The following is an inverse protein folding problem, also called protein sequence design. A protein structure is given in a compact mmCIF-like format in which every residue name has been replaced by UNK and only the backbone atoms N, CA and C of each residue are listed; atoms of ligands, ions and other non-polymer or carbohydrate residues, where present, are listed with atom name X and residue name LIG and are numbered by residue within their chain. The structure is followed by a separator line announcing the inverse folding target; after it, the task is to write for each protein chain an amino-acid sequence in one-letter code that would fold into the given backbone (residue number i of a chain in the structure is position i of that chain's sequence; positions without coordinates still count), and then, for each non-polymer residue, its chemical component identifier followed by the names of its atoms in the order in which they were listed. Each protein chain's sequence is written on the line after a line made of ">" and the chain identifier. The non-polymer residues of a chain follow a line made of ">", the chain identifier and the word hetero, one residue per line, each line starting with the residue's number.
data_IF_262648855810
#
_entry.id   IF_262648855810
#
_cell.length_a   1.000
_cell.length_b   1.000
_cell.length_c   1.000
_cell.angle_alpha   90.00
_cell.angle_beta   90.00
_cell.angle_gamma   90.00
#
_symmetry.space_group_name_H-M   'P 1'
#
loop_
_entity.id
_entity.type
_entity.pdbx_description
1 polymer ?
#
# COMPACT_ATOMS: atom_id res chain seq x y z
N UNK A 1 30.92 -64.62 -16.65
CA UNK A 1 29.33 -64.36 -15.76
C UNK A 1 29.29 -62.63 -15.62
N UNK A 2 28.45 -62.64 -17.20
CA UNK A 2 28.41 -61.45 -17.70
C UNK A 2 27.48 -60.20 -17.65
N UNK A 3 27.36 -58.84 -17.42
CA UNK A 3 26.70 -57.65 -16.63
C UNK A 3 26.84 -56.68 -17.92
N UNK A 4 25.69 -56.77 -18.74
CA UNK A 4 25.53 -56.26 -19.95
C UNK A 4 25.18 -54.50 -19.04
N UNK A 5 26.18 -53.44 -19.57
CA UNK A 5 25.25 -51.95 -19.49
C UNK A 5 25.14 -51.24 -20.56
N UNK A 6 23.88 -51.76 -20.66
CA UNK A 6 22.93 -50.83 -21.68
C UNK A 6 22.98 -49.58 -21.79
N UNK A 7 23.99 -48.66 -23.00
CA UNK A 7 23.78 -47.71 -23.34
C UNK A 7 22.45 -47.16 -23.71
N UNK A 8 21.83 -45.75 -22.98
CA UNK A 8 20.68 -45.25 -23.40
C UNK A 8 21.44 -43.73 -24.20
N UNK A 9 20.78 -43.61 -25.83
CA UNK A 9 21.32 -43.21 -26.96
C UNK A 9 20.40 -41.99 -26.85
N UNK A 10 19.69 -41.44 -26.20
CA UNK A 10 18.87 -40.28 -26.22
C UNK A 10 19.16 -39.17 -25.28
N UNK A 11 19.84 -39.49 -24.54
CA UNK A 11 20.40 -38.54 -23.30
C UNK A 11 21.19 -37.40 -23.91
N UNK A 12 22.01 -37.10 -24.89
CA UNK A 12 22.39 -35.43 -25.79
C UNK A 12 21.31 -34.93 -26.52
N UNK A 13 20.36 -35.67 -26.42
CA UNK A 13 19.16 -34.80 -27.31
C UNK A 13 18.38 -34.04 -26.45
N UNK A 14 18.42 -33.84 -25.39
CA UNK A 14 17.09 -33.25 -24.34
C UNK A 14 17.79 -31.75 -24.45
N UNK A 15 19.23 -31.87 -24.43
CA UNK A 15 19.94 -30.30 -24.00
C UNK A 15 19.76 -29.97 -25.15
N UNK A 16 19.32 -29.33 -26.51
CA UNK A 16 18.87 -28.91 -27.14
C UNK A 16 17.70 -28.10 -27.36
N UNK A 17 16.61 -28.77 -26.95
CA UNK A 17 15.24 -28.96 -27.53
C UNK A 17 14.45 -27.25 -26.45
N UNK A 18 14.91 -27.29 -25.17
CA UNK A 18 14.70 -26.32 -23.97
C UNK A 18 14.57 -24.65 -24.44
N UNK A 19 15.69 -24.60 -25.59
CA UNK A 19 15.38 -22.85 -25.76
C UNK A 19 14.54 -22.82 -26.63
N UNK A 20 14.04 -23.48 -27.62
CA UNK A 20 12.51 -23.36 -28.68
C UNK A 20 11.61 -23.42 -27.97
N UNK A 21 11.20 -24.01 -26.78
CA UNK A 21 10.19 -24.37 -25.90
C UNK A 21 9.90 -23.07 -25.25
N UNK A 22 10.98 -22.69 -24.75
CA UNK A 22 10.85 -21.65 -24.33
C UNK A 22 9.83 -20.25 -25.24
N UNK A 23 10.39 -20.44 -26.46
CA UNK A 23 9.88 -19.16 -27.12
C UNK A 23 8.51 -19.62 -27.61
N UNK A 24 8.06 -20.53 -27.59
CA UNK A 24 6.77 -21.00 -28.34
C UNK A 24 5.34 -20.68 -26.90
N UNK A 25 6.24 -20.71 -25.83
CA UNK A 25 5.09 -20.58 -24.63
C UNK A 25 5.06 -19.04 -24.09
N UNK A 26 6.21 -18.17 -24.53
CA UNK A 26 6.37 -16.70 -24.39
C UNK A 26 5.05 -15.98 -25.08
N UNK A 27 4.78 -16.12 -26.28
CA UNK A 27 4.01 -15.78 -27.44
C UNK A 27 2.54 -15.96 -27.24
N UNK A 28 2.05 -16.86 -26.65
CA UNK A 28 0.74 -17.54 -25.97
C UNK A 28 0.21 -16.99 -24.84
N UNK A 29 0.68 -16.25 -23.93
CA UNK A 29 0.07 -15.37 -22.60
C UNK A 29 -0.66 -14.04 -22.90
N UNK A 30 -0.67 -13.54 -23.71
CA UNK A 30 -1.34 -12.48 -23.84
C UNK A 30 -2.53 -12.45 -24.92
N UNK A 31 -4.32 -12.47 -24.18
CA UNK A 31 -5.71 -12.62 -24.26
C UNK A 31 -6.14 -14.15 -24.90
N UNK A 32 -7.15 -14.43 -23.49
CA UNK A 32 -8.10 -15.38 -24.27
C UNK A 32 -9.09 -15.89 -25.27
N UNK A 33 -9.53 -14.29 -26.23
CA UNK A 33 -10.05 -14.34 -27.10
C UNK A 33 -9.33 -13.89 -28.51
N UNK A 34 -8.93 -14.56 -29.32
CA UNK A 34 -8.62 -14.80 -30.48
C UNK A 34 -8.34 -16.28 -31.25
N UNK A 35 -9.32 -16.65 -31.87
CA UNK A 35 -9.36 -18.25 -32.86
C UNK A 35 -8.32 -17.60 -33.88
N UNK A 36 -7.14 -17.85 -33.69
CA UNK A 36 -6.19 -17.78 -35.39
C UNK A 36 -6.48 -18.83 -36.03
N UNK A 37 -6.66 -18.63 -37.58
CA UNK A 37 -6.68 -19.87 -38.66
C UNK A 37 -5.28 -20.03 -38.92
N UNK A 38 -5.09 -22.03 -39.39
CA UNK A 38 -3.72 -22.59 -39.29
C UNK A 38 -3.48 -21.97 -41.00
N UNK A 39 -3.10 -20.73 -41.31
CA UNK A 39 -2.14 -20.48 -42.67
C UNK A 39 -1.14 -19.44 -41.76
N UNK A 40 -0.03 -19.88 -41.45
CA UNK A 40 1.37 -18.95 -42.05
C UNK A 40 2.44 -19.83 -40.59
N UNK A 41 2.84 -20.91 -40.49
CA UNK A 41 4.08 -21.60 -40.19
C UNK A 41 4.62 -22.69 -41.16
N UNK A 42 5.29 -21.35 -41.69
CA UNK A 42 6.28 -21.96 -43.25
C UNK A 42 7.69 -21.49 -42.76
N UNK A 43 8.23 -21.31 -41.81
CA UNK A 43 9.79 -21.11 -42.03
C UNK A 43 10.27 -22.12 -40.93
N UNK A 44 10.23 -23.34 -40.81
CA UNK A 44 11.27 -24.02 -39.76
C UNK A 44 11.21 -25.49 -40.20
N UNK A 45 11.23 -26.33 -41.45
CA UNK A 45 10.50 -27.57 -42.00
C UNK A 45 12.10 -28.54 -42.14
N UNK A 46 12.74 -27.56 -42.27
CA UNK A 46 14.60 -28.20 -42.99
C UNK A 46 15.24 -29.04 -41.96
N UNK A 47 14.96 -28.83 -40.50
CA UNK A 47 16.02 -29.32 -39.33
C UNK A 47 15.72 -30.61 -38.83
N UNK A 48 14.37 -30.61 -38.64
CA UNK A 48 13.07 -31.52 -37.85
C UNK A 48 13.06 -32.65 -38.88
N UNK A 49 13.13 -32.77 -39.94
CA UNK A 49 12.63 -34.02 -40.98
C UNK A 49 13.70 -34.68 -40.64
N UNK A 50 15.15 -34.44 -40.92
CA UNK A 50 16.34 -35.31 -40.69
C UNK A 50 16.32 -36.37 -39.31
N UNK A 51 15.66 -36.51 -38.29
CA UNK A 51 15.60 -36.88 -37.13
C UNK A 51 14.29 -37.85 -36.62
N UNK A 52 13.15 -37.32 -37.13
CA UNK A 52 11.69 -38.12 -37.33
C UNK A 52 11.77 -38.76 -38.40
N UNK A 53 11.74 -40.66 -38.05
CA UNK A 53 11.54 -40.91 -39.10
C UNK A 53 10.13 -41.50 -40.08
N UNK A 54 9.13 -40.76 -39.06
CA UNK A 54 8.02 -40.53 -39.62
C UNK A 54 6.89 -39.22 -39.17
N UNK A 55 5.51 -39.04 -39.48
CA UNK A 55 4.90 -38.02 -39.02
C UNK A 55 4.41 -38.54 -37.63
N UNK A 56 3.98 -40.02 -37.63
CA UNK A 56 3.25 -40.30 -36.70
C UNK A 56 3.95 -40.44 -35.12
N UNK A 57 5.37 -40.61 -35.20
CA UNK A 57 6.52 -40.41 -34.14
C UNK A 57 6.70 -38.90 -33.47
N UNK A 58 6.24 -38.23 -34.08
CA UNK A 58 5.78 -36.56 -33.82
C UNK A 58 4.50 -36.18 -32.84
N UNK A 59 3.63 -37.04 -33.03
CA UNK A 59 2.18 -37.01 -32.70
C UNK A 59 2.27 -37.46 -31.30
N UNK A 60 3.16 -38.65 -31.21
CA UNK A 60 2.85 -39.62 -30.31
C UNK A 60 3.94 -39.28 -28.73
N UNK A 61 5.14 -38.56 -29.32
CA UNK A 61 6.01 -37.93 -28.31
C UNK A 61 5.45 -36.90 -28.38
N UNK A 62 4.71 -36.15 -29.13
CA UNK A 62 3.74 -34.97 -27.93
C UNK A 62 3.21 -35.28 -27.28
N UNK A 63 1.87 -36.38 -27.19
CA UNK A 63 0.94 -36.74 -26.25
C UNK A 63 1.39 -37.18 -25.31
N UNK A 64 2.83 -37.80 -25.55
CA UNK A 64 3.34 -38.61 -24.02
C UNK A 64 4.24 -37.37 -23.35
N UNK A 65 4.26 -36.42 -24.12
CA UNK A 65 5.41 -35.43 -23.37
C UNK A 65 3.89 -34.40 -22.48
N UNK A 66 2.97 -34.27 -23.22
CA UNK A 66 1.65 -33.37 -22.39
C UNK A 66 1.02 -34.46 -21.16
N UNK A 67 1.19 -35.68 -21.80
CA UNK A 67 0.51 -37.09 -20.55
C UNK A 67 1.57 -36.82 -19.40
N UNK A 68 2.89 -36.74 -19.50
CA UNK A 68 4.12 -36.70 -18.71
C UNK A 68 3.71 -35.04 -17.64
N UNK A 69 3.90 -34.41 -18.37
CA UNK A 69 3.63 -32.45 -17.68
C UNK A 69 2.34 -32.86 -17.27
N UNK A 70 0.85 -33.06 -17.51
CA UNK A 70 -0.10 -33.18 -16.70
C UNK A 70 -0.11 -34.04 -15.50
N UNK A 71 0.58 -34.98 -15.40
CA UNK A 71 0.92 -35.71 -14.01
C UNK A 71 1.12 -35.66 -13.15
N UNK A 72 2.04 -34.85 -12.98
CA UNK A 72 3.32 -33.88 -12.36
C UNK A 72 3.50 -32.56 -11.83
N UNK A 73 2.30 -31.83 -13.10
CA UNK A 73 2.42 -30.63 -12.17
C UNK A 73 0.80 -30.44 -12.01
N UNK A 74 -0.15 -31.22 -11.01
CA UNK A 74 -1.30 -30.51 -10.86
C UNK A 74 -1.11 -29.02 -10.31
N UNK A 75 -0.61 -27.97 -11.14
CA UNK A 75 -1.07 -26.64 -10.92
C UNK A 75 -2.63 -26.60 -10.25
N UNK A 76 -2.58 -26.51 -9.12
CA UNK A 76 -3.53 -25.95 -8.12
C UNK A 76 -3.99 -24.54 -8.89
N UNK A 77 -4.23 -24.33 -9.97
CA UNK A 77 -5.34 -23.15 -10.32
C UNK A 77 -5.99 -23.11 -9.07
N UNK A 78 -5.35 -22.03 -8.00
CA UNK A 78 -6.34 -21.92 -6.77
C UNK A 78 -7.01 -20.72 -7.28
N UNK A 79 -8.33 -21.24 -7.39
CA UNK A 79 -9.34 -20.03 -7.84
C UNK A 79 -9.62 -19.04 -6.88
N UNK A 80 -8.83 -18.08 -7.00
CA UNK A 80 -8.92 -16.93 -6.28
C UNK A 80 -9.78 -15.76 -6.89
N UNK A 81 -10.82 -15.78 -6.41
CA UNK A 81 -12.05 -15.05 -6.16
C UNK A 81 -10.97 -13.94 -6.22
N UNK A 82 -11.93 -12.76 -7.24
CA UNK A 82 -10.34 -10.89 -7.07
C UNK A 82 -10.98 -10.99 -5.80
N UNK A 83 -10.11 -10.61 -5.14
CA UNK A 83 -10.37 -10.10 -3.84
C UNK A 83 -10.56 -8.63 -3.74
N UNK A 84 -11.62 -8.28 -2.97
CA UNK A 84 -12.10 -7.02 -3.16
C UNK A 84 -11.00 -5.69 -2.84
N UNK A 85 -10.89 -4.85 -4.02
CA UNK A 85 -9.74 -3.98 -4.04
C UNK A 85 -9.88 -3.22 -2.60
N UNK A 86 -8.76 -2.67 -1.65
CA UNK A 86 -8.75 -2.31 -0.52
C UNK A 86 -8.96 -1.06 -0.40
N UNK A 87 -9.25 -0.38 0.56
CA UNK A 87 -10.09 0.82 0.77
C UNK A 87 -8.51 1.58 1.11
N UNK A 88 -9.09 3.48 0.49
CA UNK A 88 -7.29 4.18 1.32
C UNK A 88 -8.27 4.98 2.81
N UNK A 89 -7.43 4.59 4.00
CA UNK A 89 -8.08 5.74 4.59
C UNK A 89 -6.86 6.79 4.56
N UNK A 90 -7.10 8.04 5.34
CA UNK A 90 -6.37 9.19 6.00
C UNK A 90 -6.73 9.29 7.61
N UNK A 91 -6.06 9.26 8.63
CA UNK A 91 -6.61 9.05 9.82
C UNK A 91 -5.65 10.72 10.72
N UNK A 92 -6.12 11.76 10.82
CA UNK A 92 -5.82 12.69 11.59
C UNK A 92 -5.11 12.10 13.14
N UNK A 93 -3.91 11.86 13.27
CA UNK A 93 -3.56 11.32 14.41
C UNK A 93 -3.91 12.37 15.85
N UNK A 94 -3.63 12.32 17.15
CA UNK A 94 -3.11 13.04 18.27
C UNK A 94 -2.02 12.71 19.38
N UNK A 95 -2.13 13.36 20.13
CA UNK A 95 -0.76 12.86 21.28
C UNK A 95 -1.41 11.89 22.05
N UNK A 96 -0.67 11.30 22.94
CA UNK A 96 -0.78 10.16 23.71
C UNK A 96 -2.37 10.37 24.28
N UNK A 97 -2.68 11.64 24.95
CA UNK A 97 -3.77 11.70 25.78
C UNK A 97 -4.73 11.53 24.98
N UNK A 98 -4.84 11.31 23.54
CA UNK A 98 -6.18 10.98 23.33
C UNK A 98 -6.55 9.69 22.87
N UNK A 99 -5.80 8.96 23.73
CA UNK A 99 -6.00 7.41 23.64
C UNK A 99 -7.27 7.84 25.06
N UNK A 100 -7.16 8.75 25.88
CA UNK A 100 -8.17 8.56 27.32
C UNK A 100 -9.31 9.49 27.10
N UNK A 101 -9.53 10.26 25.59
CA UNK A 101 -10.60 11.25 25.39
C UNK A 101 -11.47 10.37 24.68
N UNK A 102 -11.88 9.42 25.33
CA UNK A 102 -13.06 8.62 24.65
C UNK A 102 -14.63 9.03 24.37
N UNK A 103 -14.47 10.45 24.96
CA UNK A 103 -15.59 11.20 24.91
C UNK A 103 -15.83 11.99 23.93
N UNK A 104 -14.47 12.09 23.00
CA UNK A 104 -13.89 13.23 21.99
C UNK A 104 -14.33 12.75 20.77
N UNK A 105 -14.81 13.76 19.49
CA UNK A 105 -15.22 13.54 18.71
C UNK A 105 -13.96 12.66 17.46
N UNK A 106 -12.49 13.10 17.50
CA UNK A 106 -11.69 12.05 17.32
C UNK A 106 -11.29 10.74 17.37
N UNK A 107 -11.69 10.09 18.64
CA UNK A 107 -11.45 9.40 19.45
C UNK A 107 -12.64 8.35 19.07
N UNK A 108 -14.22 8.87 18.89
CA UNK A 108 -15.07 8.19 18.25
C UNK A 108 -15.03 7.56 17.02
N UNK A 109 -14.39 8.62 15.94
CA UNK A 109 -14.02 8.31 14.49
C UNK A 109 -13.01 7.18 14.67
N UNK A 110 -11.66 7.22 15.10
CA UNK A 110 -11.17 6.20 14.95
C UNK A 110 -12.05 4.72 15.51
N UNK A 111 -13.10 4.67 15.91
CA UNK A 111 -13.64 3.34 16.82
C UNK A 111 -14.81 2.99 15.50
N UNK A 112 -15.27 4.26 14.96
CA UNK A 112 -16.10 4.24 13.54
C UNK A 112 -14.80 3.65 12.17
N UNK A 113 -13.95 4.00 12.49
CA UNK A 113 -12.76 2.83 11.49
C UNK A 113 -12.93 1.96 11.71
N UNK A 114 -12.06 1.70 12.76
CA UNK A 114 -12.02 0.02 13.15
C UNK A 114 -13.59 -0.83 12.98
N UNK A 115 -14.70 -0.63 13.29
CA UNK A 115 -15.91 -0.99 12.67
C UNK A 115 -15.94 -1.40 11.32
N UNK A 116 -15.62 -0.55 10.75
CA UNK A 116 -15.86 0.05 8.89
C UNK A 116 -14.62 -1.69 8.35
N UNK A 117 -13.15 -1.39 8.91
CA UNK A 117 -12.43 -2.61 9.46
C UNK A 117 -12.51 -3.51 9.25
N UNK A 118 -12.94 -3.80 10.78
CA UNK A 118 -13.70 -4.92 11.10
C UNK A 118 -14.97 -5.82 10.68
N UNK A 119 -15.29 -4.82 10.11
CA UNK A 119 -16.97 -5.33 9.34
C UNK A 119 -16.43 -5.88 7.76
N UNK A 120 -15.36 -5.45 7.23
CA UNK A 120 -14.75 -6.03 5.81
C UNK A 120 -13.35 -6.17 6.34
N UNK A 121 -12.60 -6.71 6.99
CA UNK A 121 -11.16 -6.74 7.14
C UNK A 121 -10.63 -7.24 5.72
N UNK A 122 -9.25 -6.34 5.58
CA UNK A 122 -8.57 -6.31 4.25
C UNK A 122 -7.32 -7.07 4.79
N UNK A 123 -6.96 -8.08 3.70
CA UNK A 123 -5.86 -9.27 3.77
C UNK A 123 -4.97 -8.26 4.88
N UNK A 124 -4.58 -7.26 4.98
CA UNK A 124 -3.59 -6.36 5.66
C UNK A 124 -3.60 -5.08 5.86
N UNK A 125 -2.76 -4.19 6.27
CA UNK A 125 -2.62 -3.16 5.63
C UNK A 125 -1.31 -2.33 5.44
N UNK A 126 -0.92 -1.21 4.64
CA UNK A 126 0.28 -1.19 4.47
C UNK A 126 -0.04 0.55 4.98
N UNK A 127 0.76 0.81 6.45
CA UNK A 127 0.36 2.10 6.64
C UNK A 127 1.73 3.32 6.75
N UNK A 128 1.87 5.23 6.67
CA UNK A 128 2.04 5.25 6.48
C UNK A 128 1.97 6.68 7.25
N UNK A 129 3.40 7.02 8.23
CA UNK A 129 2.84 7.97 9.06
C UNK A 129 3.70 9.25 8.77
N UNK A 130 3.20 10.32 9.27
CA UNK A 130 4.25 11.52 9.39
C UNK A 130 5.48 11.33 10.54
N UNK A 131 5.54 10.28 11.30
CA UNK A 131 6.36 10.56 12.56
C UNK A 131 7.66 9.47 12.13
N UNK A 132 7.08 9.26 10.59
CA UNK A 132 8.79 8.18 10.04
C UNK A 132 8.93 8.83 8.82
N UNK A 133 9.65 9.38 8.38
CA UNK A 133 10.57 10.37 7.58
C UNK A 133 11.72 9.31 7.42
N UNK A 134 12.32 9.47 5.92
CA UNK A 134 13.34 9.03 5.67
C UNK A 134 14.36 10.08 5.36
N UNK A 135 15.10 10.01 6.55
CA UNK A 135 15.82 11.35 6.79
C UNK A 135 17.20 10.70 6.86
N UNK A 136 17.85 10.00 5.93
CA UNK A 136 18.99 9.58 5.68
C UNK A 136 19.87 10.39 5.64
N UNK A 137 20.75 11.50 6.48
CA UNK A 137 21.66 12.36 6.18
C UNK A 137 21.28 13.65 5.42
N UNK A 138 20.67 13.53 4.34
CA UNK A 138 19.69 14.66 3.30
C UNK A 138 18.59 14.75 3.21
N UNK A 139 18.47 15.99 3.34
CA UNK A 139 16.95 16.35 2.82
C UNK A 139 16.84 16.28 1.55
N UNK A 140 15.66 16.17 0.85
CA UNK A 140 15.46 15.45 -0.53
C UNK A 140 15.87 14.02 -0.85
N UNK A 141 15.31 13.06 -0.16
CA UNK A 141 15.68 11.56 -0.42
C UNK A 141 14.35 11.25 -1.46
N UNK A 142 14.02 11.24 -1.94
CA UNK A 142 12.55 9.91 -3.06
C UNK A 142 12.43 8.78 -2.22
N UNK A 143 13.73 8.19 -1.21
CA UNK A 143 13.62 7.10 -0.90
C UNK A 143 12.97 6.48 0.05
N UNK A 144 12.04 5.38 0.16
CA UNK A 144 11.90 5.18 1.13
C UNK A 144 12.40 4.31 2.10
N UNK A 145 11.69 3.96 3.39
CA UNK A 145 12.12 2.58 4.26
C UNK A 145 10.93 1.94 4.64
N UNK A 146 11.01 0.41 4.17
CA UNK A 146 10.10 -0.93 4.67
C UNK A 146 10.83 -1.02 5.73
N UNK A 147 9.13 -1.55 6.87
CA UNK A 147 9.73 -1.94 8.16
C UNK A 147 10.06 -3.23 7.82
N UNK A 148 11.05 -4.28 8.00
CA UNK A 148 11.50 -5.50 8.66
C UNK A 148 11.08 -5.96 9.80
N UNK A 149 10.84 -5.55 10.96
CA UNK A 149 10.45 -5.79 12.36
C UNK A 149 8.87 -6.40 11.93
N UNK A 150 8.75 -7.31 12.01
CA UNK A 150 7.92 -9.00 12.08
C UNK A 150 6.93 -8.44 13.68
N UNK A 151 7.34 -8.40 14.05
CA UNK A 151 6.70 -8.35 15.62
C UNK A 151 6.02 -7.20 15.56
N UNK A 152 6.23 -5.88 14.88
CA UNK A 152 5.64 -4.28 15.16
C UNK A 152 5.77 -3.87 16.66
N UNK A 153 6.99 -4.37 17.41
CA UNK A 153 6.98 -3.29 18.57
C UNK A 153 6.87 -2.29 18.38
N UNK A 154 5.96 -1.68 20.00
CA UNK A 154 5.90 0.20 19.70
C UNK A 154 6.91 0.53 20.07
N UNK A 155 7.79 1.74 19.43
CA UNK A 155 8.39 2.81 19.99
C UNK A 155 7.32 4.22 20.51
N UNK A 156 7.99 4.60 21.60
CA UNK A 156 7.09 6.14 21.93
C UNK A 156 7.86 7.20 21.51
N UNK A 157 7.49 7.58 20.59
CA UNK A 157 7.93 9.03 19.90
C UNK A 157 8.04 10.12 20.61
N UNK A 158 7.43 10.14 21.91
CA UNK A 158 6.75 11.59 22.05
C UNK A 158 7.45 11.45 23.62
N UNK A 159 7.65 12.73 24.84
CA UNK A 159 8.49 13.37 25.63
C UNK A 159 7.51 14.16 26.23
N UNK A 160 7.74 13.63 28.13
CA UNK A 160 7.39 15.09 29.11
C UNK A 160 6.14 14.40 29.20
N UNK A 161 4.85 13.31 28.56
CA UNK A 161 4.17 12.99 29.22
C UNK A 161 4.04 12.07 30.52
N UNK A 162 2.88 12.00 31.37
CA UNK A 162 3.15 11.03 32.64
C UNK A 162 2.84 9.66 32.15
N UNK A 163 3.86 8.88 33.18
CA UNK A 163 4.42 7.51 33.04
C UNK A 163 3.10 6.49 32.53
N UNK A 164 2.41 6.88 32.22
CA UNK A 164 1.03 5.55 32.42
C UNK A 164 0.75 5.79 30.37
N UNK A 165 1.33 6.61 29.77
CA UNK A 165 1.45 6.59 28.92
C UNK A 165 2.15 6.02 27.75
N UNK A 166 3.25 5.75 28.40
CA UNK A 166 4.62 4.63 28.11
C UNK A 166 3.74 3.93 28.05
N UNK A 167 3.13 2.97 29.11
CA UNK A 167 2.81 1.19 29.37
C UNK A 167 1.59 0.89 27.97
N UNK A 168 1.28 1.85 27.68
CA UNK A 168 -0.45 1.53 26.59
C UNK A 168 0.64 0.21 25.92
N UNK A 169 0.11 -0.57 25.26
CA UNK A 169 0.68 -1.67 24.37
C UNK A 169 -0.67 -1.89 23.21
N UNK A 170 -0.20 -1.99 22.37
CA UNK A 170 -1.08 -2.59 20.79
C UNK A 170 -0.25 -3.97 19.84
N UNK A 171 -0.36 -4.59 19.88
CA UNK A 171 0.23 -5.87 19.65
C UNK A 171 -0.19 -5.85 17.72
N UNK A 172 0.15 -5.89 16.98
CA UNK A 172 0.24 -6.29 15.51
C UNK A 172 1.70 -7.20 15.01
N UNK A 173 1.16 -7.24 13.84
CA UNK A 173 2.21 -8.24 12.91
C UNK A 173 2.23 -7.99 11.53
N UNK A 174 3.18 -8.17 10.67
CA UNK A 174 3.47 -8.00 9.39
C UNK A 174 3.71 -9.94 8.99
N UNK A 175 2.83 -10.09 7.68
CA UNK A 175 2.99 -11.45 6.87
C UNK A 175 4.31 -11.15 5.85
N UNK A 176 4.71 -11.96 5.94
CA UNK A 176 5.84 -12.08 4.23
C UNK A 176 5.22 -11.98 2.99
N UNK A 177 3.93 -12.51 2.82
CA UNK A 177 3.05 -11.84 1.90
C UNK A 177 2.46 -10.11 1.79
N UNK A 178 2.36 -9.98 2.73
CA UNK A 178 1.68 -7.93 2.78
C UNK A 178 3.59 -7.52 2.70
N UNK A 179 4.38 -8.41 3.41
CA UNK A 179 5.98 -7.18 2.71
C UNK A 179 6.35 -7.82 1.11
N UNK A 180 5.98 -8.82 1.13
CA UNK A 180 6.38 -9.48 -0.52
C UNK A 180 5.55 -8.38 -1.91
N UNK A 181 4.40 -7.69 -1.38
CA UNK A 181 3.49 -6.93 -2.10
C UNK A 181 3.92 -5.75 -2.15
N UNK A 182 4.03 -5.03 -0.71
CA UNK A 182 4.46 -3.81 -0.48
C UNK A 182 6.20 -3.55 -1.58
N UNK A 183 7.09 -4.53 -1.26
CA UNK A 183 8.54 -4.39 -2.21
C UNK A 183 7.80 -4.43 -3.50
N UNK A 184 7.55 -5.91 -4.43
CA UNK A 184 6.80 -5.29 -5.84
C UNK A 184 6.19 -4.06 -5.87
N UNK A 185 5.26 -3.72 -5.18
CA UNK A 185 4.54 -2.27 -5.45
C UNK A 185 5.27 -1.46 -5.77
N UNK A 186 6.49 -1.11 -4.76
CA UNK A 186 7.71 -0.18 -4.91
C UNK A 186 8.78 -0.09 -6.14
N UNK A 187 8.99 -1.52 -5.88
CA UNK A 187 10.18 -2.11 -7.42
C UNK A 187 9.41 -1.63 -9.14
N UNK A 188 7.72 -1.92 -9.14
CA UNK A 188 7.27 -1.23 -10.17
C UNK A 188 6.99 -0.07 -10.46
N UNK A 189 6.39 0.72 -9.22
CA UNK A 189 6.52 1.71 -9.12
C UNK A 189 7.26 2.83 -9.15
N UNK A 190 8.77 2.46 -9.41
CA UNK A 190 10.05 3.25 -9.57
C UNK A 190 10.12 3.98 -8.11
N UNK A 191 10.40 3.56 -7.43
CA UNK A 191 10.35 4.45 -5.78
C UNK A 191 11.73 3.34 -5.18
N UNK A 192 12.86 3.91 -4.48
CA UNK A 192 13.60 3.44 -4.51
C UNK A 192 13.56 2.89 -2.58
N UNK A 193 14.00 2.15 -2.33
CA UNK A 193 13.70 1.86 -0.91
C UNK A 193 14.71 1.28 -0.72
N UNK A 194 14.72 1.45 1.74
CA UNK A 194 16.02 0.24 1.97
C UNK A 194 15.20 -0.27 3.04
N UNK A 195 15.53 -1.19 3.70
CA UNK A 195 14.39 -1.98 5.07
C UNK A 195 15.58 -1.35 6.17
N UNK A 196 14.58 -1.11 7.32
CA UNK A 196 15.02 -0.69 8.65
C UNK A 196 14.37 -1.60 9.70
N UNK A 197 15.01 -2.08 10.94
CA UNK A 197 14.56 -2.80 12.15
C UNK A 197 13.76 -1.63 12.54
N UNK A 198 12.34 -1.02 13.27
CA UNK A 198 11.80 0.10 13.93
C UNK A 198 11.04 -0.37 13.79
N UNK A 199 10.39 0.20 15.21
CA UNK A 199 8.91 -0.48 16.03
C UNK A 199 7.76 0.72 15.40
N UNK A 200 6.90 0.62 15.91
CA UNK A 200 5.33 1.66 15.41
C UNK A 200 5.54 2.53 16.14
N UNK A 201 5.61 3.39 15.36
CA UNK A 201 5.36 4.93 16.10
C UNK A 201 3.85 5.36 16.51
N UNK A 202 3.60 6.49 17.34
CA UNK A 202 2.63 6.95 17.91
C UNK A 202 1.85 7.23 17.18
N UNK A 203 1.47 7.92 16.17
CA UNK A 203 1.09 8.18 15.10
C UNK A 203 -0.03 6.89 14.13
N UNK A 204 0.51 5.74 14.07
CA UNK A 204 0.11 4.64 14.00
C UNK A 204 -0.30 3.93 15.15
N UNK A 205 0.61 3.62 16.05
CA UNK A 205 -0.48 2.96 17.29
C UNK A 205 -1.63 3.20 18.49
N UNK A 206 -1.13 4.64 18.71
CA UNK A 206 -2.78 5.55 19.07
C UNK A 206 -3.77 5.59 18.56
N UNK A 207 -4.13 5.37 16.74
CA UNK A 207 -5.23 5.57 16.62
C UNK A 207 -5.60 3.74 16.34
N UNK A 208 -4.89 3.47 16.13
CA UNK A 208 -4.87 1.68 15.70
C UNK A 208 -5.36 1.24 16.98
N UNK A 209 -5.25 1.46 18.10
CA UNK A 209 -5.29 1.21 19.41
C UNK A 209 -6.72 1.23 19.86
N UNK A 210 -7.30 2.47 19.30
CA UNK A 210 -8.89 2.96 19.70
C UNK A 210 -9.48 2.39 18.48
N UNK A 211 -8.94 2.10 17.12
CA UNK A 211 -9.97 1.42 16.36
C UNK A 211 -10.09 -0.20 16.41
N UNK A 212 -8.77 -0.75 17.00
CA UNK A 212 -8.56 -2.15 16.86
C UNK A 212 -8.32 -2.63 17.64
N UNK A 213 -8.89 -1.89 19.07
CA UNK A 213 -8.10 -2.94 20.69
C UNK A 213 -6.53 -3.04 20.55
N UNK A 214 -6.95 -3.31 22.08
CA UNK A 214 -5.31 -3.92 22.43
C UNK A 214 -4.29 -4.77 21.43
N UNK A 215 -5.01 -5.61 20.64
CA UNK A 215 -4.08 -6.69 19.76
C UNK A 215 -5.28 -6.51 18.17
N UNK A 216 -4.43 -6.69 17.40
CA UNK A 216 -5.29 -6.82 15.83
C UNK A 216 -4.76 -8.63 15.69
N UNK A 217 -5.06 -9.44 14.60
CA UNK A 217 -4.97 -10.14 13.25
C UNK A 217 -4.79 -9.63 12.31
N UNK A 218 -5.19 -8.71 11.67
CA UNK A 218 -4.58 -8.03 10.71
C UNK A 218 -3.41 -7.37 10.81
N UNK A 219 -2.37 -8.56 9.81
CA UNK A 219 -1.49 -7.61 9.24
C UNK A 219 -1.69 -6.34 9.00
N UNK A 220 0.32 -5.54 9.88
CA UNK A 220 0.41 -4.14 9.47
C UNK A 220 1.75 -3.89 9.35
N UNK A 221 2.07 -3.87 7.98
CA UNK A 221 3.33 -2.94 7.59
C UNK A 221 3.43 -1.48 7.40
N UNK A 222 4.66 -0.82 8.10
CA UNK A 222 5.16 0.35 7.95
C UNK A 222 5.84 0.28 7.16
N UNK A 223 5.78 1.60 6.16
CA UNK A 223 6.19 2.28 5.13
C UNK A 223 6.61 3.65 5.25
N UNK A 224 8.01 4.52 5.26
CA UNK A 224 7.97 5.28 5.77
C UNK A 224 7.89 6.60 4.58
N UNK A 225 7.83 7.70 5.28
CA UNK A 225 7.82 9.12 4.34
C UNK A 225 8.98 8.96 3.07
N UNK A 226 8.69 9.71 1.94
CA UNK A 226 10.52 10.21 1.69
C UNK A 226 10.59 11.27 2.31
N UNK A 227 12.26 11.45 3.11
CA UNK A 227 12.80 12.22 3.70
C UNK A 227 12.60 13.86 2.17
N UNK A 228 11.83 13.88 1.74
CA UNK A 228 11.75 15.44 0.39
C UNK A 228 10.67 16.28 0.91
N UNK A 229 10.69 17.65 0.77
CA UNK A 229 9.70 18.77 0.94
C UNK A 229 9.19 18.52 -0.34
N UNK A 230 9.42 17.84 -1.23
CA UNK A 230 8.09 18.18 -2.26
C UNK A 230 7.39 17.20 -2.36
N UNK A 231 6.05 17.58 -2.09
CA UNK A 231 5.26 16.64 -2.15
C UNK A 231 5.07 15.63 -3.80
N UNK A 232 5.50 15.61 -4.55
CA UNK A 232 5.77 14.52 -6.16
C UNK A 232 6.46 13.44 -5.21
N UNK A 233 7.20 13.17 -4.36
CA UNK A 233 8.04 12.25 -4.27
C UNK A 233 6.73 11.28 -3.10
N UNK A 234 5.84 11.99 -2.07
CA UNK A 234 5.19 11.15 -1.91
C UNK A 234 3.91 11.18 -2.77
N UNK A 235 3.82 11.77 -3.68
CA UNK A 235 2.30 11.22 -4.65
C UNK A 235 3.10 10.05 -5.11
N UNK A 236 4.04 10.26 -5.72
CA UNK A 236 4.84 9.06 -6.26
C UNK A 236 4.53 7.94 -5.66
N UNK A 237 5.10 7.56 -4.03
CA UNK A 237 5.03 6.63 -3.19
C UNK A 237 3.44 6.15 -2.81
N UNK A 238 2.43 6.77 -3.06
CA UNK A 238 0.94 6.95 -2.98
C UNK A 238 0.71 6.02 -4.32
N UNK A 239 0.89 6.63 -5.02
CA UNK A 239 0.64 5.60 -6.69
C UNK A 239 1.60 4.71 -7.10
N UNK A 240 2.26 4.30 -6.34
CA UNK A 240 3.30 3.01 -5.97
C UNK A 240 2.46 2.04 -5.35
N UNK A 241 2.13 2.67 -4.15
CA UNK A 241 1.38 1.43 -3.50
C UNK A 241 -0.02 1.56 -3.60
N UNK A 242 -0.87 2.21 -4.34
CA UNK A 242 -1.91 1.54 -5.09
C UNK A 242 -2.29 0.40 -5.62
N UNK A 243 -0.95 -0.06 -6.09
CA UNK A 243 -1.48 -1.23 -6.66
C UNK A 243 -1.67 -2.75 -5.84
N UNK A 244 -0.93 -2.42 -4.13
CA UNK A 244 -1.21 -3.28 -2.85
C UNK A 244 -2.87 -3.24 -3.07
N UNK A 245 -3.79 -2.23 -3.14
CA UNK A 245 -4.93 -2.37 -3.28
C UNK A 245 -5.82 -3.57 -3.93
N UNK A 246 -5.47 -3.76 -4.75
CA UNK A 246 -5.28 -4.61 -5.88
C UNK A 246 -5.54 -5.84 -5.72
N UNK A 247 -4.01 -6.22 -4.62
CA UNK A 247 -4.37 -7.34 -3.73
C UNK A 247 -5.02 -7.64 -2.41
N UNK A 248 -6.20 -6.80 -2.18
CA UNK A 248 -6.79 -6.59 -1.25
C UNK A 248 -6.52 -6.10 0.20
N UNK A 249 -5.46 -5.35 0.02
CA UNK A 249 -4.49 -4.57 1.06
C UNK A 249 -4.76 -3.47 1.71
N UNK A 250 -5.48 -2.70 2.49
CA UNK A 250 -5.84 -1.30 2.46
C UNK A 250 -4.34 -0.33 2.79
N UNK A 251 -4.58 0.93 2.33
CA UNK A 251 -3.53 1.62 2.39
C UNK A 251 -4.15 2.70 2.93
N UNK A 252 -3.14 3.01 4.66
CA UNK A 252 -3.76 3.91 5.73
C UNK A 252 -2.62 5.22 5.69
N UNK A 253 -2.71 6.34 5.52
CA UNK A 253 -2.27 7.53 6.31
C UNK A 253 -2.26 8.16 7.39
N UNK A 254 -1.59 8.24 8.25
CA UNK A 254 -1.75 8.92 9.74
C UNK A 254 -0.88 10.35 9.42
N UNK A 255 -1.13 11.36 10.12
CA UNK A 255 -0.99 12.89 9.95
C UNK A 255 -1.74 13.61 10.41
N UNK A 256 -1.91 14.72 10.30
CA UNK A 256 -2.55 15.73 10.97
C UNK A 256 -3.43 16.61 10.09
N UNK A 257 -4.49 17.22 9.78
CA UNK A 257 -5.39 18.02 8.87
C UNK A 257 -5.34 19.79 9.24
N UNK A 258 -4.71 20.16 10.40
CA UNK A 258 -4.25 20.94 10.78
C UNK A 258 -3.74 20.97 12.43
N UNK A 259 -1.88 21.05 12.05
CA UNK A 259 -0.87 20.79 13.34
C UNK A 259 0.13 21.89 13.75
N UNK A 260 -0.58 22.50 14.61
CA UNK A 260 0.05 24.00 14.97
C UNK A 260 0.66 23.48 16.42
N UNK A 261 1.10 22.81 16.76
CA UNK A 261 1.39 22.66 18.57
C UNK A 261 1.77 23.46 19.59
N UNK A 262 2.69 24.48 18.57
CA UNK A 262 3.49 25.50 19.15
C UNK A 262 2.10 26.69 19.39
N UNK A 263 1.49 26.96 18.72
CA UNK A 263 -0.15 27.94 18.92
C UNK A 263 -0.87 27.18 19.32
N UNK A 264 -1.15 26.08 19.93
CA UNK A 264 -2.07 25.04 20.69
C UNK A 264 -1.62 24.99 22.25
N UNK A 265 -0.22 25.01 22.12
CA UNK A 265 0.21 24.65 23.60
C UNK A 265 0.60 26.04 23.89
N UNK A 266 0.67 27.58 23.22
CA UNK A 266 1.02 28.95 23.74
C UNK A 266 -0.63 29.22 24.34
N UNK A 267 -1.95 28.69 24.21
CA UNK A 267 -3.23 29.37 24.61
C UNK A 267 -3.43 30.14 23.45
N UNK A 268 -2.69 30.57 22.03
CA UNK A 268 -2.99 31.23 21.01
C UNK A 268 -4.33 31.11 20.46
N UNK A 269 -5.24 31.98 19.80
CA UNK A 269 -6.17 31.63 18.69
C UNK A 269 -5.32 30.91 17.23
N UNK A 270 -6.27 30.53 17.03
CA UNK A 270 -5.65 29.45 15.52
C UNK A 270 -6.92 30.06 14.43
N UNK A 271 -7.10 31.03 14.04
CA UNK A 271 -7.80 31.47 13.32
C UNK A 271 -8.23 30.72 12.10
N UNK A 272 -6.86 30.29 11.56
CA UNK A 272 -6.56 30.07 10.41
C UNK A 272 -6.97 27.99 10.75
N UNK A 273 -7.21 27.85 11.54
CA UNK A 273 -7.45 26.38 11.82
C UNK A 273 -9.00 25.70 10.71
N UNK A 274 -10.16 26.13 11.15
CA UNK A 274 -10.87 25.94 10.71
C UNK A 274 -11.17 26.32 8.76
N UNK A 275 -10.77 28.04 8.76
CA UNK A 275 -10.62 27.86 6.97
C UNK A 275 -9.43 26.81 6.29
N UNK A 276 -8.82 26.85 6.67
CA UNK A 276 -7.90 26.04 6.33
C UNK A 276 -7.78 24.24 6.33
N UNK A 277 -9.04 24.17 6.92
CA UNK A 277 -9.35 22.55 7.45
C UNK A 277 -10.66 22.50 6.23
N UNK A 278 -11.44 23.85 5.67
CA UNK A 278 -12.56 23.76 5.11
C UNK A 278 -11.84 23.81 2.92
N UNK A 279 -10.96 24.65 3.51
CA UNK A 279 -10.31 24.10 1.99
C UNK A 279 -9.45 23.29 1.70
N UNK A 280 -8.80 22.01 2.51
CA UNK A 280 -8.63 20.84 2.66
C UNK A 280 -9.54 19.58 2.52
N UNK A 281 -10.94 20.19 3.11
CA UNK A 281 -12.27 19.29 2.38
C UNK A 281 -12.45 19.38 1.29
N UNK A 282 -12.87 20.98 0.71
CA UNK A 282 -12.96 21.18 -0.78
C UNK A 282 -11.99 20.30 -1.56
N UNK A 283 -11.02 20.86 -1.37
CA UNK A 283 -9.98 20.16 -2.41
C UNK A 283 -9.74 18.66 -2.47
N UNK A 284 -9.93 17.76 -1.24
CA UNK A 284 -10.44 16.30 -1.07
C UNK A 284 -11.44 15.82 -2.31
N UNK A 285 -12.35 16.73 -2.35
CA UNK A 285 -13.60 16.92 -3.05
C UNK A 285 -14.10 16.64 -4.33
N UNK A 286 -13.00 17.94 -4.78
CA UNK A 286 -12.40 17.71 -6.42
C UNK A 286 -11.93 17.07 -7.28
N UNK A 287 -12.46 17.23 -8.73
CA UNK A 287 -11.96 16.42 -9.70
C UNK A 287 -10.72 16.19 -9.35
N UNK A 288 -9.94 17.22 -9.62
CA UNK A 288 -8.31 16.71 -9.29
C UNK A 288 -7.96 17.15 -8.00
N UNK A 289 -7.86 16.41 -7.05
CA UNK A 289 -8.12 16.35 -5.96
C UNK A 289 -6.29 16.47 -5.19
N UNK A 290 -5.43 15.80 -6.26
CA UNK A 290 -4.34 16.13 -6.13
C UNK A 290 -3.74 17.51 -6.49
N UNK A 291 -4.08 17.87 -7.48
CA UNK A 291 -3.68 19.30 -7.61
C UNK A 291 -4.18 20.19 -7.38
N UNK A 292 -5.19 20.33 -6.50
CA UNK A 292 -5.92 21.01 -5.51
C UNK A 292 -5.58 21.25 -4.48
N UNK A 293 -4.86 19.57 -3.71
CA UNK A 293 -3.90 19.45 -2.55
C UNK A 293 -3.20 20.25 -2.57
N UNK A 294 -2.31 19.89 -3.50
CA UNK A 294 -0.98 20.92 -3.83
C UNK A 294 -0.78 22.21 -3.76
N UNK A 295 -1.71 22.86 -4.53
CA UNK A 295 -2.34 24.24 -4.07
C UNK A 295 -2.02 24.66 -2.69
N UNK A 296 -2.73 24.35 -1.95
CA UNK A 296 -2.70 24.36 -0.70
C UNK A 296 -1.67 24.84 -0.33
N UNK A 297 -0.53 24.69 -0.27
CA UNK A 297 0.56 24.64 0.00
C UNK A 297 1.27 26.01 -0.38
N UNK A 298 0.65 26.79 -1.51
CA UNK A 298 0.69 28.23 -1.97
C UNK A 298 -0.20 28.89 -0.64
N UNK A 299 -1.06 28.42 -0.24
CA UNK A 299 -2.30 28.97 0.48
C UNK A 299 -1.36 30.01 1.81
N UNK A 300 -1.49 31.28 2.04
CA UNK A 300 -1.38 32.33 3.05
C UNK A 300 -1.33 31.57 4.93
N UNK A 301 -2.54 30.77 4.61
CA UNK A 301 -3.12 29.69 5.93
C UNK A 301 -1.84 28.50 5.85
N UNK A 302 -1.81 27.69 4.81
CA UNK A 302 -0.68 26.69 5.14
C UNK A 302 0.19 27.07 6.32
N UNK A 303 1.34 27.69 5.89
CA UNK A 303 2.59 28.38 7.24
C UNK A 303 2.15 28.41 8.46
N UNK A 304 0.51 28.95 8.76
CA UNK A 304 0.33 28.42 10.19
C UNK A 304 -0.58 27.28 10.13
N UNK A 305 -1.04 26.51 9.85
CA UNK A 305 -1.57 25.30 9.35
C UNK A 305 -0.98 24.66 9.78
N UNK A 306 0.51 24.50 9.41
CA UNK A 306 1.88 23.25 9.27
C UNK A 306 2.82 24.32 9.32
N UNK A 307 3.41 24.32 10.21
CA UNK A 307 5.41 25.43 10.90
C UNK A 307 5.99 24.18 9.81
N UNK A 308 5.53 22.92 9.59
CA UNK A 308 6.59 21.78 8.89
C UNK A 308 5.54 21.09 8.19
N UNK A 309 5.98 20.55 7.07
CA UNK A 309 5.15 19.90 5.97
C UNK A 309 5.05 18.28 6.68
N UNK A 310 5.49 18.05 7.52
CA UNK A 310 5.85 16.36 7.59
C UNK A 310 4.05 15.73 7.67
N UNK A 311 3.26 16.37 8.84
CA UNK A 311 2.10 15.97 9.31
C UNK A 311 0.75 16.54 8.41
N UNK A 312 1.32 16.90 7.41
CA UNK A 312 0.28 17.20 6.11
C UNK A 312 0.62 16.17 5.00
N UNK A 313 1.74 15.88 4.44
CA UNK A 313 2.09 15.36 3.56
C UNK A 313 1.75 13.70 3.47
N UNK A 314 1.45 13.05 4.62
CA UNK A 314 0.58 11.56 4.23
C UNK A 314 -1.01 12.05 3.48
N UNK A 315 -1.11 13.22 3.72
CA UNK A 315 -2.72 12.74 2.36
C UNK A 315 -2.21 12.99 1.23
N UNK A 316 -1.16 13.20 0.89
CA UNK A 316 -0.75 12.96 -0.73
C UNK A 316 -0.25 11.73 -1.30
N UNK A 317 0.32 10.96 0.03
CA UNK A 317 -0.11 9.56 0.02
C UNK A 317 -1.37 8.87 -0.61
N UNK A 318 -1.90 9.27 0.59
CA UNK A 318 -3.23 8.78 0.61
C UNK A 318 -4.81 9.07 -0.85
N UNK A 319 -4.36 10.58 -1.29
CA UNK A 319 -4.59 10.50 -2.88
C UNK A 319 -3.65 9.71 -3.63
N UNK A 320 -2.14 9.66 -3.71
CA UNK A 320 -1.69 8.84 -5.08
C UNK A 320 -2.38 7.68 -4.71
N UNK A 321 -2.20 6.87 -3.81
CA UNK A 321 -2.51 5.43 -3.51
C UNK A 321 -4.12 5.12 -4.10
N UNK A 322 -5.05 6.27 -4.82
CA UNK A 322 -6.17 6.30 -5.46
C UNK A 322 -6.17 5.62 -6.62
N UNK A 323 -7.01 5.51 -7.52
CA UNK A 323 -6.41 4.61 -8.66
C UNK A 323 -6.11 6.03 -9.54
N UNK A 324 -4.87 5.28 -10.30
CA UNK A 324 -4.36 6.70 -11.39
C UNK A 324 -4.90 6.46 -12.64
N UNK A 325 -5.61 5.07 -13.11
CA UNK A 325 -6.39 5.72 -14.08
C UNK A 325 -7.69 6.47 -14.56
N UNK A 326 -7.11 7.76 -15.23
CA UNK A 326 -8.29 8.63 -15.62
C UNK A 326 -8.52 8.43 -16.46
N UNK A 327 -8.81 6.83 -17.39
CA UNK A 327 -9.48 6.16 -18.55
C UNK A 327 -10.87 5.58 -17.53
N UNK A 328 -10.86 5.68 -16.42
CA UNK A 328 -11.81 4.75 -15.27
C UNK A 328 -12.89 5.81 -15.41
N UNK A 329 -14.01 4.61 -15.72
CA UNK A 329 -15.68 6.07 -15.55
C UNK A 329 -16.08 6.04 -14.06
N UNK A 330 -14.99 5.26 -13.17
CA UNK A 330 -15.58 5.20 -12.08
C UNK A 330 -14.05 5.26 -10.88
N UNK A 331 -14.51 7.09 -10.01
CA UNK A 331 -13.46 7.20 -9.46
C UNK A 331 -13.59 6.49 -8.36
N UNK A 332 -12.82 6.39 -7.10
CA UNK A 332 -12.70 5.73 -5.90
C UNK A 332 -13.26 7.18 -4.82
N UNK A 333 -14.99 6.47 -4.17
CA UNK A 333 -15.66 7.33 -3.82
C UNK A 333 -15.41 7.88 -2.07
N UNK A 334 -15.06 9.28 -2.05
CA UNK A 334 -14.53 9.57 -0.38
C UNK A 334 -15.60 9.74 0.49
N UNK A 335 -15.83 9.25 1.85
CA UNK A 335 -16.82 9.44 2.80
C UNK A 335 -15.91 10.40 3.78
N UNK A 336 -16.47 11.43 4.48
CA UNK A 336 -15.96 11.95 5.59
C UNK A 336 -16.61 11.17 6.91
N UNK A 337 -15.32 10.74 7.38
CA UNK A 337 -15.58 10.02 8.95
C UNK A 337 -15.98 10.62 9.84
N UNK A 338 -15.21 11.65 9.92
CA UNK A 338 -14.50 13.57 10.91
C UNK A 338 -14.12 14.31 10.02
N UNK A 339 -14.52 15.35 10.52
CA UNK A 339 -13.89 16.88 9.52
C UNK A 339 -14.63 17.86 10.87
N UNK A 340 -13.47 18.28 11.73
CA UNK A 340 -14.12 19.26 12.57
C UNK A 340 -12.71 19.57 14.02
N UNK A 341 -12.64 20.68 14.14
CA UNK A 341 -11.79 21.53 15.30
C UNK A 341 -12.05 21.25 16.63
N UNK A 342 -11.18 20.74 17.26
CA UNK A 342 -10.92 20.33 19.19
C UNK A 342 -10.24 21.18 19.60
N UNK A 343 -9.93 21.36 20.61
CA UNK A 343 -9.05 21.65 21.75
C UNK A 343 -8.47 20.30 22.25
N UNK A 344 -7.35 21.15 23.16
CA UNK A 344 -6.33 19.85 23.72
C UNK A 344 -7.39 19.42 24.55
N UNK A 345 -8.45 19.22 24.95
CA UNK A 345 -9.33 18.52 25.67
C UNK A 345 -10.06 17.37 24.91
N UNK A 346 -10.22 17.58 23.73
CA UNK A 346 -11.54 16.61 22.63
C UNK A 346 -12.62 17.17 22.79
N UNK A 347 -12.77 18.77 23.25
CA UNK A 347 -13.85 19.04 23.05
C UNK A 347 -13.96 20.29 21.71
N UNK A 348 -14.77 20.09 20.91
CA UNK A 348 -15.31 21.00 19.62
C UNK A 348 -14.91 22.30 20.07
N UNK A 349 -14.13 22.86 18.76
CA UNK A 349 -13.67 24.57 19.15
C UNK A 349 -13.96 25.02 17.63
N UNK A 350 -13.92 26.36 17.77
CA UNK A 350 -14.10 27.12 16.57
C UNK A 350 -12.67 27.48 16.04
N UNK A 351 -11.84 28.14 16.65
CA UNK A 351 -10.41 28.96 16.40
C UNK A 351 -9.25 28.77 17.66
N UNK A 352 -9.96 27.64 17.93
CA UNK A 352 -8.67 27.29 19.36
C UNK A 352 -7.98 25.59 19.78
N UNK A 353 -8.11 25.58 18.63
CA UNK A 353 -7.54 23.91 18.59
C UNK A 353 -6.97 23.25 17.27
N UNK A 354 -6.47 22.31 16.77
CA UNK A 354 -6.70 20.90 15.84
C UNK A 354 -7.24 20.48 14.53
N UNK A 355 -7.38 21.72 13.58
CA UNK A 355 -8.05 20.59 12.71
C UNK A 355 -7.92 18.81 12.34
N UNK A 356 -9.20 18.13 12.51
CA UNK A 356 -8.71 17.14 12.29
C UNK A 356 -9.40 16.63 11.20
N UNK A 357 -9.26 15.90 10.27
CA UNK A 357 -10.13 14.92 9.30
C UNK A 357 -9.36 13.78 9.27
N UNK A 358 -10.85 12.98 9.30
CA UNK A 358 -10.68 11.43 9.04
C UNK A 358 -11.91 10.82 7.67
N UNK A 359 -10.63 10.61 6.73
CA UNK A 359 -11.42 10.12 5.53
C UNK A 359 -11.11 8.75 5.01
N UNK A 360 -12.58 8.39 4.08
CA UNK A 360 -12.19 7.05 3.47
C UNK A 360 -12.65 7.33 2.34
N UNK A 361 -11.33 6.28 1.51
CA UNK A 361 -12.22 6.20 -0.46
C UNK A 361 -12.24 4.36 -0.70
N UNK A 362 -13.45 4.19 -0.94
CA UNK A 362 -13.56 3.07 -1.41
C UNK A 362 -13.57 2.81 -3.06
N UNK A 363 -13.11 1.80 -3.55
CA UNK A 363 -13.65 1.81 -4.89
C UNK A 363 -14.84 1.43 -5.22
N UNK A 364 -15.29 2.16 -6.15
CA UNK A 364 -16.30 2.42 -6.93
C UNK A 364 -16.87 0.96 -7.27
N UNK A 365 -17.77 0.95 -6.44
CA UNK A 365 -18.38 -0.93 -7.27
C UNK A 365 -18.78 -0.92 -8.75
#
# INVERSE_FOLDING_TARGET
>A
MTISRKYNPIAPFIALLLPTLVLLLGIGLSSPDKIFSLRSISTTSSTLRKVAGSKNDLVHTAKWLFGHLSSRNRLTMVNTTPSKKGDVYFLSHGGPPTIEQTHSAPYKAWQRIGQMINSDPPKGIVVISAHWENDTGFKGSESVIVNSNKSNPLIYDFYGFPKHYYQFKFVSSFTPELEASVISALQEGGVSFTRADRGLDHGVWVPFKAALGDKTSIPIIQVSLPGSADPRATIKLGQALSRVREDGYSVVTTGQAVHNLRDLFSGRRMPYTKPFLTLLNTALSSDDAIASTVDLLKSPLYKHAHPTDEHFFPIFAALGALSSDTTKVKKDKKEDIFVGVVDGNGQPAQDEGLGWGMWRWTAAS
#
